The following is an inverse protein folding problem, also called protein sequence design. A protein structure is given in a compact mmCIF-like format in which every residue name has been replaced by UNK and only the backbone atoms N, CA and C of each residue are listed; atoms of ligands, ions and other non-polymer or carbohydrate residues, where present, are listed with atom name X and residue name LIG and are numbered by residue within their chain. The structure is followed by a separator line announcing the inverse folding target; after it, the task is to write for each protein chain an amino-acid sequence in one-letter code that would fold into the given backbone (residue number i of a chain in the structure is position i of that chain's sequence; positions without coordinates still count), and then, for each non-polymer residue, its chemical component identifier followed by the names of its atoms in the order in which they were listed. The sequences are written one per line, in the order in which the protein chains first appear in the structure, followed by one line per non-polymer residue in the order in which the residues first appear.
data_IF_878020310534
#
_entry.id   IF_878020310534
#
_cell.length_a   1.000
_cell.length_b   1.000
_cell.length_c   1.000
_cell.angle_alpha   90.00
_cell.angle_beta   90.00
_cell.angle_gamma   90.00
#
_symmetry.space_group_name_H-M   'P 1'
#
loop_
_entity.id
_entity.type
_entity.pdbx_description
1 polymer ?
#
# COMPACT_ATOMS: atom_id res chain seq x y z
N UNK A 1 -22.20 -6.73 -3.67
CA UNK A 1 -20.85 -5.95 -3.31
C UNK A 1 -20.36 -6.39 -1.53
N UNK A 2 -19.25 -6.67 -1.59
CA UNK A 2 -19.13 -7.01 -0.66
C UNK A 2 -17.77 -6.16 0.24
N UNK A 3 -18.30 -5.79 1.28
CA UNK A 3 -17.68 -4.65 2.31
C UNK A 3 -15.55 -5.22 2.52
N UNK A 4 -15.20 -4.53 1.83
CA UNK A 4 -13.59 -4.93 1.89
C UNK A 4 -12.98 -5.14 3.57
N UNK A 5 -13.74 -3.83 4.63
CA UNK A 5 -13.50 -3.71 5.76
C UNK A 5 -14.77 -3.90 6.77
N UNK A 6 -15.95 -3.63 5.95
CA UNK A 6 -17.10 -3.75 7.13
C UNK A 6 -17.41 -5.28 7.23
N UNK A 7 -17.46 -5.74 8.55
CA UNK A 7 -18.14 -6.69 8.87
C UNK A 7 -19.69 -6.83 9.37
N UNK A 8 -20.69 -7.58 8.67
CA UNK A 8 -22.08 -7.51 9.16
C UNK A 8 -22.64 -8.61 9.26
N UNK A 9 -21.81 -9.78 9.70
CA UNK A 9 -22.30 -11.04 10.92
C UNK A 9 -22.72 -10.28 12.30
N UNK A 10 -23.70 -11.35 12.19
CA UNK A 10 -24.37 -10.92 13.97
C UNK A 10 -23.48 -11.02 15.28
N UNK A 11 -23.75 -10.37 16.30
CA UNK A 11 -22.93 -10.02 17.44
C UNK A 11 -22.17 -11.18 17.83
N UNK A 12 -22.72 -12.64 18.01
CA UNK A 12 -21.96 -13.74 18.29
C UNK A 12 -20.93 -14.21 17.27
N UNK A 13 -21.37 -14.14 16.10
CA UNK A 13 -20.07 -14.61 15.09
C UNK A 13 -19.28 -13.28 15.15
N UNK A 14 -19.15 -12.28 15.38
CA UNK A 14 -18.33 -11.57 15.55
C UNK A 14 -17.31 -11.71 16.87
N UNK A 15 -18.00 -11.78 17.90
CA UNK A 15 -17.40 -12.44 18.79
C UNK A 15 -16.58 -13.71 19.09
N UNK A 16 -16.88 -14.41 18.33
CA UNK A 16 -16.37 -16.30 17.85
C UNK A 16 -15.46 -15.52 17.10
N UNK A 17 -15.20 -14.70 15.99
CA UNK A 17 -13.97 -14.82 14.75
C UNK A 17 -13.04 -13.84 15.97
N UNK A 18 -13.05 -13.01 16.82
CA UNK A 18 -11.77 -12.59 17.99
C UNK A 18 -12.16 -11.24 17.89
N UNK A 19 -13.73 -11.03 17.77
CA UNK A 19 -14.40 -9.17 17.80
C UNK A 19 -13.18 -7.74 17.39
N UNK A 20 -12.90 -8.51 16.05
CA UNK A 20 -11.82 -7.80 15.83
C UNK A 20 -12.53 -5.89 15.06
N UNK A 21 -11.88 -5.08 15.66
CA UNK A 21 -12.29 -3.84 15.02
C UNK A 21 -11.91 -3.72 13.12
N UNK A 22 -12.69 -2.18 12.85
CA UNK A 22 -12.51 -1.88 11.57
C UNK A 22 -11.42 -1.65 11.65
N UNK A 23 -10.18 -1.16 12.46
CA UNK A 23 -9.17 -0.51 11.78
C UNK A 23 -8.28 -1.93 11.90
N UNK A 24 -8.43 -2.79 12.96
CA UNK A 24 -7.40 -4.28 13.25
C UNK A 24 -7.48 -5.07 11.37
N UNK A 25 -8.94 -5.11 11.06
CA UNK A 25 -9.46 -5.59 9.76
C UNK A 25 -8.33 -5.27 8.50
N UNK A 26 -8.56 -3.80 8.61
CA UNK A 26 -8.13 -2.90 7.59
C UNK A 26 -6.19 -3.26 7.76
N UNK A 27 -6.15 -3.15 8.99
CA UNK A 27 -4.53 -3.26 9.35
C UNK A 27 -3.81 -4.42 8.41
N UNK A 28 -4.66 -5.85 8.72
CA UNK A 28 -4.65 -7.19 8.41
C UNK A 28 -4.16 -6.71 6.76
N UNK A 29 -5.65 -6.40 6.44
CA UNK A 29 -5.45 -6.09 4.73
C UNK A 29 -4.68 -5.42 4.28
N UNK A 30 -4.09 -4.25 4.36
CA UNK A 30 -2.73 -3.23 3.88
C UNK A 30 -1.88 -4.20 3.15
N UNK A 31 -1.38 -4.85 4.94
CA UNK A 31 -0.18 -5.46 5.03
C UNK A 31 0.06 -6.78 4.03
N UNK A 32 -1.99 -7.31 3.79
CA UNK A 32 -1.30 -8.80 2.57
C UNK A 32 -1.27 -7.89 1.55
N UNK A 33 -1.99 -6.65 1.09
CA UNK A 33 -1.58 -6.06 -0.28
C UNK A 33 -0.32 -6.05 -0.51
N UNK A 34 -0.07 -5.46 0.57
CA UNK A 34 1.76 -5.11 0.14
C UNK A 34 2.66 -6.59 0.10
N UNK A 35 2.65 -7.13 0.99
CA UNK A 35 3.10 -8.47 0.50
C UNK A 35 2.82 -9.42 -0.55
N UNK A 36 1.58 -8.87 -1.20
CA UNK A 36 1.24 -9.93 -2.38
C UNK A 36 1.61 -8.99 -3.37
N UNK A 37 2.19 -7.33 -3.53
CA UNK A 37 2.34 -6.66 -4.30
C UNK A 37 3.27 -7.09 -5.04
N UNK A 38 2.85 -7.23 -6.60
CA UNK A 38 4.18 -7.61 -7.48
C UNK A 38 3.99 -6.23 -8.49
N UNK A 39 5.47 -5.78 -8.06
CA UNK A 39 5.00 -4.18 -9.13
C UNK A 39 5.19 -4.92 -10.87
N UNK A 40 4.71 -4.23 -11.57
CA UNK A 40 4.25 -4.59 -13.28
C UNK A 40 5.77 -4.42 -13.78
N UNK A 41 6.24 -5.76 -14.70
CA UNK A 41 7.05 -5.37 -15.25
C UNK A 41 7.70 -3.89 -15.94
N UNK A 42 8.57 -3.48 -15.82
CA UNK A 42 8.67 -1.97 -16.67
C UNK A 42 10.08 -2.51 -17.70
N UNK A 43 9.75 -1.79 -18.40
CA UNK A 43 10.86 -1.56 -19.67
C UNK A 43 12.52 -1.03 -19.04
N UNK A 44 13.32 -1.61 -18.99
CA UNK A 44 14.70 -1.14 -18.51
C UNK A 44 15.32 0.12 -18.50
N UNK A 45 15.21 0.22 -20.18
CA UNK A 45 15.44 2.03 -20.75
C UNK A 45 14.62 2.92 -19.88
N UNK A 46 13.08 2.85 -19.89
CA UNK A 46 12.59 3.76 -19.82
C UNK A 46 12.57 3.68 -17.79
N UNK A 47 13.28 2.51 -17.08
CA UNK A 47 13.92 2.85 -16.35
C UNK A 47 15.00 3.51 -15.29
N UNK A 48 15.94 3.08 -16.31
CA UNK A 48 17.14 3.99 -16.78
C UNK A 48 16.98 5.65 -17.03
N UNK A 49 16.18 5.86 -17.60
CA UNK A 49 15.78 7.00 -18.20
C UNK A 49 14.88 8.04 -16.80
N UNK A 50 14.46 7.13 -16.19
CA UNK A 50 13.60 7.53 -15.21
C UNK A 50 14.51 8.35 -13.74
N UNK A 51 15.41 7.38 -13.45
CA UNK A 51 16.70 7.42 -12.59
C UNK A 51 17.33 8.77 -13.13
N UNK A 52 18.00 8.47 -14.45
CA UNK A 52 18.94 9.44 -15.12
C UNK A 52 18.06 11.12 -14.67
N UNK A 53 16.97 11.17 -15.18
CA UNK A 53 16.11 12.21 -14.55
C UNK A 53 15.75 12.53 -13.15
N UNK A 54 15.85 11.90 -12.65
CA UNK A 54 15.92 12.00 -10.56
C UNK A 54 17.18 12.50 -10.80
N UNK A 55 18.11 11.74 -10.74
CA UNK A 55 19.12 12.17 -10.41
C UNK A 55 19.56 13.67 -10.04
N UNK A 56 19.53 14.21 -12.33
CA UNK A 56 19.59 15.31 -12.37
C UNK A 56 18.83 16.40 -11.67
N UNK A 57 17.47 15.90 -11.58
CA UNK A 57 16.37 16.97 -10.94
C UNK A 57 17.20 17.22 -9.32
N UNK A 58 17.46 16.06 -8.40
CA UNK A 58 17.97 16.13 -7.01
C UNK A 58 19.18 17.37 -7.19
N UNK A 59 20.30 17.07 -8.34
CA UNK A 59 21.12 17.99 -7.89
C UNK A 59 20.76 19.29 -8.61
N UNK A 60 20.05 19.50 -9.41
CA UNK A 60 19.45 20.98 -9.81
C UNK A 60 18.30 21.73 -9.02
N UNK A 61 18.08 21.04 -8.12
CA UNK A 61 17.11 21.40 -6.65
C UNK A 61 17.96 21.51 -6.36
N UNK A 62 19.08 20.92 -5.85
CA UNK A 62 20.72 21.29 -4.58
C UNK A 62 19.73 21.97 -3.40
N UNK A 63 19.28 20.65 -2.23
CA UNK A 63 19.55 20.90 -0.62
C UNK A 63 18.77 22.13 -0.44
N UNK A 64 17.42 21.71 -0.73
CA UNK A 64 16.13 23.26 -0.30
C UNK A 64 15.84 23.05 1.07
N UNK A 65 17.05 22.93 1.67
CA UNK A 65 16.85 23.49 3.59
C UNK A 65 16.34 24.68 3.46
N UNK A 66 14.44 24.94 4.36
CA UNK A 66 14.95 26.26 4.57
C UNK A 66 15.99 27.08 5.60
#
# INVERSE_FOLDING_TARGET
YAPLVSDWQNNENWQAAGAKSATERATTLWQSILADHESPALDPGVYESLEDYVARRKEEIGTGEP
#
